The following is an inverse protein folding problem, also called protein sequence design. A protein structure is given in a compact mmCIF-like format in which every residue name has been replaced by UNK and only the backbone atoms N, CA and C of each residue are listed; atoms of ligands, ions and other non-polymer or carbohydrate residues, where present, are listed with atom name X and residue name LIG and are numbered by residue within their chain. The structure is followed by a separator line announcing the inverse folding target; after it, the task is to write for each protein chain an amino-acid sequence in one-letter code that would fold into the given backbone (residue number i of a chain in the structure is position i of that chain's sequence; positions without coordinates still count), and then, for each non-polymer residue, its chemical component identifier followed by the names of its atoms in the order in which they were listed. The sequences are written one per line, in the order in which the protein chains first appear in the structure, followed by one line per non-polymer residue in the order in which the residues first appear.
data_IF_397424559547
#
_entry.id   IF_397424559547
#
_cell.length_a   1.000
_cell.length_b   1.000
_cell.length_c   1.000
_cell.angle_alpha   90.00
_cell.angle_beta   90.00
_cell.angle_gamma   90.00
#
_symmetry.space_group_name_H-M   'P 1'
#
loop_
_entity.id
_entity.type
_entity.pdbx_description
1 polymer ?
#
# COMPACT_ATOMS: atom_id res chain seq x y z
N UNK A 1 11.67 -14.02 15.91
CA UNK A 1 9.92 -13.71 15.59
C UNK A 1 9.97 -14.50 17.51
N UNK A 2 9.56 -13.89 18.58
CA UNK A 2 8.73 -13.83 19.72
C UNK A 2 7.36 -13.88 19.17
N UNK A 3 6.35 -14.72 20.18
CA UNK A 3 5.18 -14.96 19.68
C UNK A 3 4.64 -15.58 21.51
N UNK A 4 3.29 -15.15 21.82
CA UNK A 4 2.83 -15.42 22.62
C UNK A 4 1.60 -15.97 22.81
N UNK A 5 0.39 -16.70 22.95
CA UNK A 5 -1.04 -17.19 22.47
C UNK A 5 -1.22 -17.83 23.79
N UNK A 6 -2.62 -16.83 24.16
CA UNK A 6 -3.20 -17.59 25.05
C UNK A 6 -4.83 -18.29 24.52
N UNK A 7 -5.31 -18.75 25.39
CA UNK A 7 -6.85 -18.94 25.27
C UNK A 7 -7.34 -19.50 26.38
N UNK A 8 -8.32 -19.22 26.38
CA UNK A 8 -9.06 -19.50 27.57
C UNK A 8 -10.82 -19.70 26.97
N UNK A 9 -11.40 -21.09 27.72
CA UNK A 9 -12.49 -21.35 27.64
C UNK A 9 -13.09 -21.75 28.83
N UNK A 10 -14.74 -21.67 28.72
CA UNK A 10 -15.38 -21.44 29.67
C UNK A 10 -16.76 -21.77 29.36
N UNK A 11 -17.79 -22.84 30.35
CA UNK A 11 -19.06 -22.88 29.95
C UNK A 11 -19.54 -21.84 30.22
N UNK A 12 -21.02 -21.32 29.21
CA UNK A 12 -22.52 -19.75 29.59
C UNK A 12 -23.56 -21.21 29.88
N UNK A 13 -23.89 -20.19 30.85
CA UNK A 13 -24.89 -21.27 31.51
C UNK A 13 -24.92 -22.59 31.36
N UNK A 14 -26.71 -23.15 31.91
CA UNK A 14 -26.79 -24.42 32.32
C UNK A 14 -27.02 -25.29 31.29
N UNK A 15 -27.25 -25.11 29.90
CA UNK A 15 -27.91 -25.94 29.03
C UNK A 15 -26.61 -25.91 27.68
N UNK A 16 -25.03 -26.23 27.87
CA UNK A 16 -24.10 -26.25 27.18
C UNK A 16 -23.55 -25.40 26.18
N UNK A 17 -23.79 -24.23 26.39
CA UNK A 17 -23.17 -22.61 26.05
C UNK A 17 -21.61 -22.62 26.30
N UNK A 18 -20.84 -22.09 25.27
CA UNK A 18 -19.59 -22.29 25.87
C UNK A 18 -19.82 -20.69 25.60
N UNK A 19 -18.16 -20.19 25.76
CA UNK A 19 -17.45 -19.11 25.36
C UNK A 19 -16.08 -19.27 25.64
N UNK A 20 -15.31 -18.80 24.05
CA UNK A 20 -13.91 -19.39 24.36
C UNK A 20 -13.79 -17.46 23.56
N UNK A 21 -12.25 -17.78 24.04
CA UNK A 21 -11.26 -16.35 23.88
C UNK A 21 -9.78 -16.46 23.27
N UNK A 22 -9.47 -16.31 22.88
CA UNK A 22 -8.00 -16.13 22.38
C UNK A 22 -7.35 -14.60 21.90
N UNK A 23 -5.69 -15.06 22.75
CA UNK A 23 -4.92 -13.34 22.43
C UNK A 23 -3.98 -14.14 21.88
N UNK A 24 -2.89 -13.05 20.95
CA UNK A 24 -2.20 -13.23 20.19
C UNK A 24 -1.05 -11.91 20.36
N UNK A 25 0.05 -12.08 21.28
CA UNK A 25 0.78 -11.20 20.64
C UNK A 25 2.44 -11.66 19.77
N UNK A 26 2.60 -10.87 18.89
CA UNK A 26 3.68 -11.29 17.91
C UNK A 26 4.84 -10.21 17.98
N UNK A 27 6.11 -10.79 17.87
CA UNK A 27 6.89 -9.58 17.14
C UNK A 27 8.19 -9.91 16.26
N UNK A 28 8.17 -9.68 14.66
CA UNK A 28 9.15 -10.58 14.44
C UNK A 28 10.32 -8.98 13.91
N UNK A 29 11.59 -9.33 14.28
CA UNK A 29 12.11 -8.47 13.70
C UNK A 29 11.98 -8.89 11.59
N UNK A 30 12.77 -7.52 11.19
CA UNK A 30 12.98 -7.02 9.66
C UNK A 30 14.60 -8.35 9.12
N UNK A 31 14.58 -8.89 8.54
CA UNK A 31 15.53 -9.46 7.51
C UNK A 31 16.02 -8.89 6.48
N UNK A 32 17.46 -8.60 5.73
CA UNK A 32 17.52 -7.79 4.26
C UNK A 32 19.09 -8.82 4.33
N UNK A 33 18.04 -9.52 2.52
CA UNK A 33 19.33 -10.00 1.95
C UNK A 33 20.06 -9.11 0.68
N UNK A 34 19.87 -8.15 0.65
CA UNK A 34 20.99 -7.16 -0.20
C UNK A 34 22.05 -7.30 -0.01
N UNK A 35 22.43 -7.19 -1.58
CA UNK A 35 23.95 -7.21 -2.18
C UNK A 35 24.50 -5.99 -1.86
N UNK A 36 25.97 -5.99 -1.88
CA UNK A 36 26.81 -4.49 -2.36
C UNK A 36 26.16 -3.78 -3.37
N UNK A 37 25.99 -2.34 -2.95
CA UNK A 37 25.21 -1.48 -4.52
C UNK A 37 26.58 -1.19 -5.35
N UNK A 38 26.58 -1.76 -6.61
CA UNK A 38 28.03 -1.45 -7.50
C UNK A 38 27.21 0.04 -8.33
N UNK A 39 25.83 0.14 -8.47
CA UNK A 39 25.80 1.58 -9.15
C UNK A 39 26.49 2.81 -8.40
N UNK A 40 26.43 4.03 -9.39
CA UNK A 40 27.00 5.35 -8.61
C UNK A 40 26.05 5.53 -7.37
N UNK A 41 26.65 6.29 -6.55
CA UNK A 41 26.35 6.51 -5.40
C UNK A 41 26.51 8.11 -5.26
N UNK A 42 27.56 8.98 -5.52
CA UNK A 42 27.52 10.32 -5.47
C UNK A 42 27.71 10.81 -6.77
N UNK A 43 27.31 12.14 -6.75
CA UNK A 43 28.24 12.98 -7.97
C UNK A 43 29.39 13.48 -7.41
N UNK A 44 30.65 14.06 -7.97
CA UNK A 44 31.80 14.07 -7.51
C UNK A 44 31.42 15.81 -6.91
N UNK A 45 29.98 16.49 -7.24
CA UNK A 45 29.80 17.71 -7.26
C UNK A 45 29.68 16.95 -5.43
N UNK A 46 28.92 16.56 -4.76
CA UNK A 46 28.58 15.97 -3.45
C UNK A 46 29.57 15.85 -2.17
N UNK A 47 31.02 15.62 -2.87
CA UNK A 47 32.27 15.69 -2.37
C UNK A 47 32.77 17.40 -1.90
N UNK A 48 32.77 18.03 -3.22
CA UNK A 48 32.42 19.72 -2.85
C UNK A 48 31.71 20.10 -1.66
N UNK A 49 30.54 20.07 -2.03
CA UNK A 49 29.34 20.36 -1.09
C UNK A 49 29.49 20.43 0.47
N UNK A 50 30.03 18.82 0.83
CA UNK A 50 30.60 18.66 1.79
C UNK A 50 32.21 19.13 2.91
N UNK A 51 32.70 19.28 1.39
CA UNK A 51 34.37 20.43 1.78
C UNK A 51 33.22 21.41 2.33
N UNK A 52 32.71 22.35 1.41
CA UNK A 52 32.10 23.59 2.04
C UNK A 52 31.38 23.51 3.22
N UNK A 53 30.32 22.54 3.21
CA UNK A 53 29.94 22.51 4.95
C UNK A 53 30.96 22.55 5.87
N UNK A 54 31.96 21.58 5.65
CA UNK A 54 32.23 22.09 7.19
C UNK A 54 33.44 22.88 7.20
N UNK A 55 33.41 23.65 6.14
CA UNK A 55 33.86 25.15 6.40
C UNK A 55 32.81 26.04 6.77
N UNK A 56 31.43 25.88 7.27
CA UNK A 56 30.66 26.76 7.44
C UNK A 56 29.97 27.51 6.41
N UNK A 57 29.76 26.95 4.92
CA UNK A 57 29.03 27.51 4.17
C UNK A 57 27.47 26.55 4.36
N UNK A 58 26.20 27.97 4.19
CA UNK A 58 25.47 27.19 4.61
C UNK A 58 24.92 26.75 3.36
N UNK A 59 24.52 25.50 2.68
CA UNK A 59 24.47 24.66 1.84
C UNK A 59 22.72 24.84 1.59
N UNK A 60 21.83 25.34 2.07
CA UNK A 60 20.29 25.32 1.66
C UNK A 60 20.48 26.29 1.44
N UNK A 61 20.85 28.21 1.61
CA UNK A 61 20.87 29.13 1.10
C UNK A 61 21.33 29.45 -0.10
N UNK A 62 22.23 28.46 -0.67
CA UNK A 62 23.07 27.94 -1.59
C UNK A 62 22.26 27.60 -2.82
N UNK A 63 21.41 27.08 -2.59
CA UNK A 63 20.44 26.10 -3.65
C UNK A 63 18.78 27.02 -4.10
N UNK A 64 18.81 27.58 -2.86
CA UNK A 64 17.58 28.26 -3.27
C UNK A 64 17.86 30.05 -4.07
N UNK A 65 19.55 30.52 -3.93
CA UNK A 65 19.80 31.69 -4.18
C UNK A 65 20.17 31.64 -5.78
N UNK A 66 20.81 30.32 -5.98
CA UNK A 66 21.57 30.00 -7.40
C UNK A 66 20.86 29.94 -8.81
N UNK A 67 20.00 29.60 -8.62
CA UNK A 67 18.97 29.37 -9.67
C UNK A 67 17.89 29.90 -10.55
N UNK A 68 17.82 31.42 -9.60
CA UNK A 68 17.00 32.35 -9.49
C UNK A 68 17.63 33.62 -10.08
N UNK A 69 18.94 33.71 -9.95
CA UNK A 69 19.63 35.19 -10.15
C UNK A 69 20.62 34.59 -11.04
N UNK A 70 20.98 35.87 -12.76
CA UNK A 70 22.00 35.17 -13.40
C UNK A 70 23.76 35.02 -12.73
N UNK A 71 23.57 35.16 -11.50
CA UNK A 71 25.13 34.97 -10.79
C UNK A 71 26.09 33.66 -11.36
N UNK A 72 25.43 32.91 -12.14
CA UNK A 72 26.57 31.96 -12.55
C UNK A 72 28.34 31.75 -12.23
N UNK A 73 28.27 33.19 -11.97
CA UNK A 73 30.07 33.68 -11.44
C UNK A 73 30.72 33.12 -10.19
N UNK A 74 29.03 33.47 -9.11
CA UNK A 74 29.04 32.84 -7.94
C UNK A 74 29.18 31.23 -7.69
N UNK A 75 28.41 30.53 -8.40
CA UNK A 75 28.77 29.17 -8.27
C UNK A 75 30.15 28.71 -8.54
N UNK A 76 30.50 29.37 -9.51
CA UNK A 76 31.78 29.14 -10.59
C UNK A 76 32.59 29.45 -9.14
N UNK A 77 32.78 30.37 -8.41
CA UNK A 77 33.95 30.93 -8.10
C UNK A 77 33.74 29.81 -6.61
N UNK A 78 32.66 29.95 -6.28
CA UNK A 78 32.55 28.64 -4.73
C UNK A 78 32.90 27.24 -5.18
N UNK A 79 32.92 26.54 -6.33
CA UNK A 79 32.82 25.29 -6.35
C UNK A 79 34.83 25.33 -6.73
N UNK A 80 35.40 26.50 -7.34
CA UNK A 80 36.42 26.75 -7.81
C UNK A 80 37.37 27.38 -6.14
N UNK A 81 36.89 27.75 -5.09
CA UNK A 81 37.59 27.86 -3.75
C UNK A 81 37.23 26.74 -3.24
N UNK A 82 36.18 25.41 -2.93
CA UNK A 82 36.52 24.24 -2.36
C UNK A 82 36.43 23.21 -3.00
N UNK A 83 36.35 23.28 -4.54
CA UNK A 83 37.13 21.30 -4.88
C UNK A 83 38.27 21.40 -5.15
N UNK A 84 39.72 22.18 -4.97
CA UNK A 84 41.13 21.63 -4.44
C UNK A 84 40.82 21.09 -3.35
N UNK A 85 40.27 21.24 -2.55
CA UNK A 85 40.58 21.08 -0.57
C UNK A 85 39.66 19.34 -1.01
N UNK A 86 39.29 19.50 -1.97
CA UNK A 86 38.45 17.33 -2.26
C UNK A 86 40.01 16.94 -2.39
N UNK A 87 40.76 16.28 -1.16
CA UNK A 87 42.24 15.41 -1.46
C UNK A 87 42.47 14.32 -2.16
N UNK A 88 41.25 13.97 -2.72
CA UNK A 88 41.13 12.54 -3.16
C UNK A 88 41.04 12.91 -4.96
N UNK A 89 40.95 14.15 -5.90
CA UNK A 89 40.22 14.79 -6.51
C UNK A 89 41.65 14.35 -7.57
N UNK A 90 41.93 13.81 -8.71
CA UNK A 90 43.19 13.56 -9.59
C UNK A 90 43.68 14.69 -10.29
N UNK A 91 44.78 15.27 -10.10
CA UNK A 91 45.16 16.32 -11.00
C UNK A 91 44.18 16.91 -12.66
N UNK A 92 44.25 15.82 -13.21
CA UNK A 92 43.37 16.51 -14.59
C UNK A 92 41.91 16.59 -13.79
N UNK A 93 41.04 16.20 -12.74
CA UNK A 93 39.79 16.65 -12.30
C UNK A 93 39.66 17.98 -11.93
N UNK A 94 41.04 18.97 -10.93
CA UNK A 94 41.15 19.81 -10.40
C UNK A 94 41.72 20.33 -11.62
N UNK A 95 42.30 20.47 -13.00
CA UNK A 95 42.63 21.01 -13.94
C UNK A 95 41.66 21.34 -14.81
N UNK A 96 40.49 20.33 -14.86
CA UNK A 96 39.82 20.62 -15.23
C UNK A 96 38.12 21.44 -15.06
N UNK A 97 38.35 21.54 -13.35
CA UNK A 97 37.40 22.12 -12.47
C UNK A 97 37.83 23.86 -12.70
N UNK A 98 39.33 23.94 -12.43
CA UNK A 98 40.28 25.25 -12.58
C UNK A 98 40.16 25.81 -13.60
N UNK A 99 39.69 25.17 -14.83
CA UNK A 99 39.86 25.71 -16.16
C UNK A 99 38.36 25.70 -16.60
N UNK A 100 37.20 25.63 -16.19
CA UNK A 100 35.90 25.31 -16.73
C UNK A 100 35.53 27.23 -16.33
N UNK A 101 35.08 27.81 -17.70
CA UNK A 101 34.85 29.43 -17.78
C UNK A 101 33.13 28.97 -17.39
N UNK A 102 32.46 28.21 -17.67
CA UNK A 102 30.71 27.98 -18.02
C UNK A 102 30.44 27.09 -16.65
N UNK A 103 29.11 27.58 -16.30
CA UNK A 103 28.52 26.65 -15.16
C UNK A 103 28.23 25.52 -15.82
N UNK A 104 28.17 25.24 -17.57
CA UNK A 104 28.02 23.23 -18.00
C UNK A 104 29.32 23.11 -18.27
N UNK A 105 30.66 23.89 -18.50
CA UNK A 105 32.01 23.04 -18.45
C UNK A 105 32.35 22.35 -16.82
N UNK A 106 31.77 22.88 -15.72
CA UNK A 106 31.48 22.62 -14.25
C UNK A 106 31.22 21.23 -13.75
N UNK A 107 29.73 21.72 -14.33
CA UNK A 107 28.59 20.44 -14.16
C UNK A 107 29.45 18.86 -15.18
N UNK A 108 29.60 19.05 -16.17
CA UNK A 108 30.59 18.01 -17.22
C UNK A 108 31.85 18.03 -15.91
N UNK A 109 32.86 18.62 -15.63
CA UNK A 109 34.14 18.24 -14.61
C UNK A 109 33.29 17.12 -13.23
N UNK A 110 32.06 17.47 -13.08
CA UNK A 110 31.97 17.30 -11.62
C UNK A 110 30.69 15.87 -11.87
N UNK A 111 30.51 15.69 -12.81
CA UNK A 111 29.73 14.54 -13.52
C UNK A 111 30.37 13.21 -13.26
N UNK A 112 30.49 12.90 -12.13
CA UNK A 112 31.11 11.72 -11.87
C UNK A 112 30.97 10.58 -10.91
N UNK A 113 31.44 9.80 -10.37
CA UNK A 113 30.85 8.86 -9.42
C UNK A 113 31.98 9.15 -8.24
N UNK A 114 31.84 9.73 -7.03
CA UNK A 114 32.86 9.29 -6.05
C UNK A 114 33.44 8.01 -5.89
N UNK A 115 34.92 8.27 -5.29
CA UNK A 115 35.75 7.42 -5.15
C UNK A 115 35.17 6.69 -3.46
N UNK A 116 35.82 5.51 -3.50
CA UNK A 116 35.69 4.96 -2.29
C UNK A 116 36.73 5.47 -1.27
N UNK A 117 37.56 6.58 -1.38
CA UNK A 117 38.06 7.34 -0.44
C UNK A 117 37.16 8.82 0.09
N UNK A 118 36.26 9.18 -1.20
CA UNK A 118 35.09 10.03 -0.32
C UNK A 118 33.99 9.22 0.63
N UNK A 119 33.80 7.74 0.40
CA UNK A 119 33.02 6.82 1.43
C UNK A 119 33.93 6.99 2.67
N UNK A 120 34.68 6.83 2.60
CA UNK A 120 36.08 6.36 3.68
C UNK A 120 36.16 8.04 4.48
N UNK A 121 36.25 8.97 3.98
CA UNK A 121 36.15 10.66 4.64
C UNK A 121 35.15 10.61 5.08
N UNK A 122 33.47 10.09 4.64
CA UNK A 122 32.50 10.16 5.43
C UNK A 122 31.99 8.91 6.21
N UNK A 123 33.17 8.04 6.63
CA UNK A 123 33.04 6.67 7.48
C UNK A 123 32.02 5.95 6.76
N UNK A 124 31.81 5.78 5.65
CA UNK A 124 31.15 4.98 5.25
C UNK A 124 31.46 4.29 4.07
N UNK A 125 30.83 3.34 3.49
CA UNK A 125 31.13 2.19 2.57
C UNK A 125 29.87 2.02 1.77
N UNK A 126 29.72 1.07 0.58
CA UNK A 126 28.97 0.83 -0.22
C UNK A 126 27.78 0.16 0.22
N UNK A 127 28.12 -1.12 1.43
CA UNK A 127 27.08 -1.38 2.06
C UNK A 127 25.99 -0.17 2.73
N UNK A 128 26.13 0.82 3.38
CA UNK A 128 25.07 1.49 4.03
C UNK A 128 24.11 2.35 2.86
N UNK A 129 24.37 2.15 1.66
CA UNK A 129 23.31 2.62 0.69
C UNK A 129 22.48 1.42 0.18
N UNK A 130 22.93 0.28 0.83
CA UNK A 130 21.78 -0.76 0.42
C UNK A 130 20.44 -0.36 0.42
N UNK A 131 19.25 -0.95 -0.12
CA UNK A 131 18.11 -0.45 0.45
C UNK A 131 17.77 -2.71 1.33
N UNK A 132 17.17 -2.40 1.79
CA UNK A 132 16.47 -2.90 3.08
C UNK A 132 15.29 -4.50 2.02
N UNK A 133 16.13 -5.62 1.75
CA UNK A 133 15.64 -6.83 0.60
C UNK A 133 14.86 -8.31 1.49
N UNK A 134 13.70 -8.21 2.03
CA UNK A 134 13.81 -9.29 3.01
C UNK A 134 12.09 -8.76 3.63
N UNK A 135 12.21 -9.68 4.88
CA UNK A 135 10.67 -9.54 5.60
C UNK A 135 10.57 -8.35 6.29
N UNK A 136 9.84 -7.34 6.45
CA UNK A 136 9.91 -6.22 7.38
C UNK A 136 9.10 -6.70 8.66
N UNK A 137 9.57 -5.49 9.53
CA UNK A 137 9.60 -5.71 10.83
C UNK A 137 7.70 -5.80 11.15
N UNK A 138 7.40 -6.30 11.92
CA UNK A 138 5.70 -6.74 12.48
C UNK A 138 5.68 -6.57 13.80
N UNK A 139 4.85 -6.08 14.60
CA UNK A 139 4.49 -6.29 15.84
C UNK A 139 2.81 -6.23 15.71
N UNK A 140 2.21 -7.37 16.49
CA UNK A 140 1.01 -7.72 16.04
C UNK A 140 0.72 -7.79 17.24
N UNK A 141 -0.80 -7.50 17.25
CA UNK A 141 -1.79 -8.18 18.63
C UNK A 141 -3.03 -8.14 18.11
N UNK A 142 -3.86 -9.75 18.68
CA UNK A 142 -4.78 -10.03 18.06
C UNK A 142 -5.63 -10.78 19.33
N UNK A 143 -7.11 -10.62 19.31
CA UNK A 143 -8.30 -10.92 20.22
C UNK A 143 -9.01 -11.78 19.21
N UNK A 144 -9.55 -12.90 19.55
CA UNK A 144 -10.87 -13.25 19.42
C UNK A 144 -11.40 -14.05 19.45
N UNK A 145 -12.54 -14.20 19.73
CA UNK A 145 -13.88 -15.10 20.37
C UNK A 145 -14.84 -15.49 19.84
N UNK A 146 -15.14 -16.88 20.47
CA UNK A 146 -16.00 -17.69 19.88
C UNK A 146 -17.24 -17.93 20.89
N UNK A 147 -18.44 -17.57 20.92
CA UNK A 147 -19.79 -18.29 22.30
C UNK A 147 -21.24 -18.74 20.85
N UNK A 148 -21.43 -19.59 22.36
CA UNK A 148 -22.86 -20.44 21.42
C UNK A 148 -23.46 -20.08 23.22
N UNK A 149 -25.05 -19.13 23.04
CA UNK A 149 -25.99 -19.73 24.46
C UNK A 149 -27.20 -20.12 23.70
N UNK A 150 -27.13 -21.53 24.02
CA UNK A 150 -28.64 -22.21 24.18
C UNK A 150 -29.53 -21.71 25.12
N UNK A 151 -30.52 -20.96 24.31
CA UNK A 151 -31.51 -20.27 25.13
C UNK A 151 -33.12 -21.44 25.42
N UNK A 152 -33.12 -22.14 24.76
CA UNK A 152 -34.00 -23.23 24.86
C UNK A 152 -33.48 -24.72 23.97
N UNK A 153 -34.94 -25.65 24.10
CA UNK A 153 -33.88 -26.76 23.15
C UNK A 153 -33.92 -27.03 21.77
N UNK A 154 -34.78 -25.67 21.19
CA UNK A 154 -34.80 -25.91 19.60
C UNK A 154 -33.48 -24.22 19.55
N UNK A 155 -33.59 -22.90 20.39
CA UNK A 155 -32.97 -22.06 19.57
C UNK A 155 -31.64 -21.43 20.26
N UNK A 156 -30.85 -20.97 19.94
CA UNK A 156 -29.15 -20.92 20.30
C UNK A 156 -29.00 -19.70 19.83
N UNK A 157 -28.41 -18.76 20.52
CA UNK A 157 -27.66 -17.34 20.27
C UNK A 157 -26.49 -18.20 19.96
N UNK A 158 -25.67 -16.97 18.69
CA UNK A 158 -24.09 -17.14 18.19
C UNK A 158 -23.80 -16.39 18.33
N UNK A 159 -22.03 -16.01 18.31
CA UNK A 159 -21.20 -14.66 18.15
C UNK A 159 -19.83 -15.55 18.16
N UNK A 160 -18.52 -15.08 17.29
CA UNK A 160 -18.08 -14.66 17.02
C UNK A 160 -17.22 -13.68 16.50
N UNK A 161 -15.62 -13.42 16.94
CA UNK A 161 -15.24 -12.40 15.71
C UNK A 161 -13.93 -11.96 16.61
N UNK A 162 -13.74 -10.92 16.32
CA UNK A 162 -12.26 -10.67 17.12
C UNK A 162 -11.48 -9.02 16.39
N UNK A 163 -10.75 -8.83 17.29
CA UNK A 163 -9.94 -7.33 16.68
C UNK A 163 -8.51 -7.96 16.31
N UNK A 164 -7.94 -7.11 15.25
CA UNK A 164 -6.25 -7.23 15.18
C UNK A 164 -5.83 -5.72 14.96
N UNK A 165 -4.53 -5.64 15.47
CA UNK A 165 -3.74 -4.45 15.56
C UNK A 165 -2.65 -5.20 14.92
N UNK A 166 -1.66 -4.62 14.01
CA UNK A 166 -0.61 -4.50 13.00
C UNK A 166 -0.09 -3.72 13.04
N UNK A 167 1.54 -3.35 13.33
CA UNK A 167 2.41 -2.59 12.66
C UNK A 167 3.18 -3.09 12.19
N UNK A 168 3.70 -2.73 10.79
CA UNK A 168 4.19 -2.95 10.11
C UNK A 168 5.70 -2.14 10.15
N UNK A 169 6.89 -2.10 9.69
CA UNK A 169 7.94 -1.44 9.39
C UNK A 169 8.63 -2.25 8.02
N UNK A 170 8.51 -1.73 7.01
CA UNK A 170 9.27 -2.07 5.54
C UNK A 170 9.87 -0.46 5.50
N UNK A 171 10.71 -1.11 4.19
CA UNK A 171 11.62 0.28 3.59
C UNK A 171 11.63 0.23 1.90
N UNK A 172 11.77 1.29 1.72
CA UNK A 172 11.43 1.44 0.04
C UNK A 172 13.30 1.49 -0.77
N UNK A 173 13.16 2.04 -0.97
CA UNK A 173 15.01 1.69 -2.09
C UNK A 173 15.64 3.42 -1.44
N UNK A 174 16.86 2.89 -1.40
CA UNK A 174 17.57 4.22 -0.70
C UNK A 174 17.82 5.53 -1.70
N UNK A 175 17.64 6.20 -1.39
CA UNK A 175 17.87 7.70 -2.06
C UNK A 175 19.02 7.98 -1.94
N UNK A 176 19.45 7.95 -3.01
CA UNK A 176 21.25 8.85 -2.88
C UNK A 176 21.20 10.21 -3.53
N UNK A 177 22.25 10.84 -2.74
CA UNK A 177 22.30 12.23 -2.98
C UNK A 177 22.43 12.66 -3.97
N UNK A 178 22.55 11.64 -4.63
CA UNK A 178 23.07 12.49 -6.53
C UNK A 178 21.19 12.47 -7.42
N UNK A 179 20.10 11.78 -6.16
CA UNK A 179 18.94 11.46 -6.91
C UNK A 179 18.18 13.25 -6.79
N UNK A 180 17.25 13.00 -8.26
CA UNK A 180 16.58 13.82 -8.49
C UNK A 180 15.28 14.12 -6.56
N UNK A 181 14.92 13.05 -6.08
CA UNK A 181 14.04 12.89 -4.57
C UNK A 181 15.47 13.09 -3.29
N UNK A 182 16.02 13.87 -3.40
CA UNK A 182 17.14 14.32 -2.64
C UNK A 182 17.51 15.59 -2.24
N UNK A 183 17.27 16.15 -1.11
CA UNK A 183 18.05 17.27 -0.61
C UNK A 183 19.41 17.01 -0.01
N UNK A 184 20.38 17.38 -0.46
CA UNK A 184 21.79 17.09 0.28
C UNK A 184 22.06 17.79 1.23
N UNK A 185 21.01 19.09 1.46
CA UNK A 185 21.24 19.97 2.51
C UNK A 185 20.80 19.88 3.49
N UNK A 186 19.83 18.73 3.62
CA UNK A 186 18.90 17.89 4.48
C UNK A 186 19.66 16.95 5.08
N UNK A 187 19.64 15.60 3.89
CA UNK A 187 20.63 14.23 3.59
C UNK A 187 21.57 14.37 3.07
N UNK A 188 22.63 14.84 3.53
CA UNK A 188 24.08 15.01 2.86
C UNK A 188 24.37 13.50 2.31
N UNK A 189 23.97 12.64 2.61
CA UNK A 189 24.46 11.03 2.57
C UNK A 189 23.23 10.23 1.33
N UNK A 190 22.25 11.04 1.47
CA UNK A 190 20.91 10.26 1.04
C UNK A 190 19.94 9.87 2.06
N UNK A 191 19.23 8.76 1.93
CA UNK A 191 18.11 8.06 3.17
C UNK A 191 17.99 6.75 2.36
N UNK A 192 17.23 5.96 3.47
CA UNK A 192 16.38 5.04 3.70
C UNK A 192 15.03 5.19 3.60
N UNK A 193 14.45 5.28 3.18
CA UNK A 193 12.76 5.90 3.32
C UNK A 193 12.27 4.72 4.35
N UNK A 194 11.45 4.96 5.35
CA UNK A 194 10.64 4.05 6.03
C UNK A 194 8.94 4.00 5.98
N UNK A 195 8.30 2.84 5.25
CA UNK A 195 7.33 2.91 5.22
C UNK A 195 6.53 2.55 6.34
N UNK A 196 6.38 3.06 7.51
CA UNK A 196 5.29 2.71 8.38
C UNK A 196 3.57 2.17 8.19
N UNK A 197 3.10 0.83 8.63
CA UNK A 197 1.92 1.21 8.59
C UNK A 197 1.33 0.43 9.71
N UNK A 198 0.21 0.93 10.23
CA UNK A 198 -0.93 0.78 11.10
C UNK A 198 -2.29 0.25 10.33
N UNK A 199 -2.51 -1.19 10.85
CA UNK A 199 -3.29 -2.12 10.26
C UNK A 199 -4.13 -2.08 11.57
N UNK A 200 -5.79 -1.87 11.17
CA UNK A 200 -6.77 -2.51 12.07
C UNK A 200 -7.57 -3.66 11.20
N UNK A 201 -7.97 -4.80 11.74
CA UNK A 201 -9.12 -5.28 11.52
C UNK A 201 -9.88 -5.55 12.68
N UNK A 202 -11.45 -5.49 12.32
CA UNK A 202 -12.24 -5.59 13.46
C UNK A 202 -13.21 -6.90 12.20
N UNK A 203 -13.62 -7.60 13.05
CA UNK A 203 -15.07 -8.38 12.59
C UNK A 203 -15.88 -9.02 13.21
N UNK A 204 -17.34 -9.28 13.47
CA UNK A 204 -18.19 -9.69 14.29
C UNK A 204 -19.13 -10.85 13.70
N UNK A 205 -19.53 -11.52 13.78
CA UNK A 205 -21.04 -12.52 13.56
C UNK A 205 -21.74 -12.50 14.89
N UNK A 206 -23.22 -12.19 14.82
CA UNK A 206 -23.88 -12.53 15.82
C UNK A 206 -25.00 -13.10 15.16
N UNK A 207 -25.88 -14.31 15.40
CA UNK A 207 -26.63 -14.93 14.48
C UNK A 207 -27.59 -15.73 15.68
N UNK A 208 -28.48 -15.98 15.40
CA UNK A 208 -29.56 -17.12 16.25
C UNK A 208 -30.38 -18.07 14.99
N UNK A 209 -30.06 -19.40 15.87
CA UNK A 209 -30.45 -19.89 15.38
C UNK A 209 -31.73 -20.98 15.96
N UNK A 210 -32.92 -21.54 15.47
CA UNK A 210 -34.21 -21.89 15.65
C UNK A 210 -34.60 -23.05 14.75
N UNK A 211 -35.70 -23.43 14.92
CA UNK A 211 -36.68 -24.57 14.28
C UNK A 211 -37.83 -23.73 13.95
N UNK A 212 -38.53 -23.60 12.66
CA UNK A 212 -39.85 -23.48 12.46
C UNK A 212 -39.96 -23.80 11.23
N UNK A 213 -41.76 -24.32 11.54
CA UNK A 213 -42.48 -25.31 11.19
C UNK A 213 -41.63 -26.67 10.03
N UNK A 214 -41.12 -27.09 10.98
CA UNK A 214 -39.41 -27.91 10.29
C UNK A 214 -38.81 -27.95 10.09
N UNK A 215 -38.02 -26.27 9.58
CA UNK A 215 -36.81 -26.04 9.12
C UNK A 215 -35.63 -25.65 10.08
N UNK A 216 -34.79 -25.81 10.23
CA UNK A 216 -33.48 -25.11 10.92
C UNK A 216 -33.75 -24.02 10.14
N UNK A 217 -33.23 -23.16 11.24
CA UNK A 217 -33.46 -21.56 10.06
C UNK A 217 -32.23 -20.85 10.74
N UNK A 218 -31.95 -19.97 10.12
CA UNK A 218 -30.36 -18.98 11.13
C UNK A 218 -30.43 -17.85 10.60
N UNK A 219 -30.43 -16.81 11.15
CA UNK A 219 -30.90 -15.53 11.06
C UNK A 219 -29.36 -15.00 11.75
N UNK A 220 -28.58 -14.47 10.56
CA UNK A 220 -27.59 -13.61 11.39
C UNK A 220 -27.18 -12.57 10.56
N UNK A 221 -26.05 -11.43 10.94
CA UNK A 221 -25.64 -10.21 10.91
C UNK A 221 -23.81 -10.39 10.98
N UNK A 222 -23.20 -9.76 9.81
CA UNK A 222 -21.42 -10.16 9.68
C UNK A 222 -21.13 -8.97 9.96
N UNK A 223 -20.25 -7.87 10.33
CA UNK A 223 -19.51 -6.60 10.48
C UNK A 223 -18.33 -7.10 10.15
N UNK A 224 -17.56 -6.57 9.36
CA UNK A 224 -16.10 -6.57 9.06
C UNK A 224 -15.74 -5.56 8.76
N UNK A 225 -14.47 -4.64 9.47
CA UNK A 225 -13.79 -3.60 8.65
C UNK A 225 -12.54 -3.67 8.45
N UNK A 226 -11.13 -3.56 8.07
CA UNK A 226 -10.37 -3.65 7.91
C UNK A 226 -9.75 -1.61 7.09
N UNK A 227 -8.40 -1.41 8.01
CA UNK A 227 -8.24 -0.07 7.61
C UNK A 227 -6.64 0.11 7.92
N UNK A 228 -6.05 0.64 6.41
CA UNK A 228 -4.24 0.43 6.29
C UNK A 228 -3.99 2.46 6.51
N UNK A 229 -3.01 2.91 7.49
CA UNK A 229 -3.15 3.82 7.55
C UNK A 229 -1.17 3.78 7.17
N UNK A 230 -0.81 4.91 6.48
CA UNK A 230 0.21 4.95 5.85
C UNK A 230 1.20 6.11 6.58
N UNK A 231 2.46 5.85 7.80
CA UNK A 231 3.37 6.65 7.49
C UNK A 231 4.78 6.91 7.06
N UNK A 232 5.59 7.82 6.67
CA UNK A 232 6.11 7.56 5.97
C UNK A 232 7.48 8.48 6.92
N UNK A 233 9.02 7.52 7.26
CA UNK A 233 9.51 8.28 8.29
C UNK A 233 10.51 8.20 7.84
N UNK A 234 11.95 8.85 8.34
CA UNK A 234 13.20 9.20 7.48
C UNK A 234 13.18 9.37 5.98
N UNK A 235 12.27 10.28 5.57
CA UNK A 235 12.25 10.84 4.40
C UNK A 235 12.42 12.36 3.98
N UNK A 236 12.11 12.86 2.59
CA UNK A 236 11.61 14.20 2.51
C UNK A 236 10.95 15.04 1.05
N UNK A 237 10.21 15.84 1.29
CA UNK A 237 9.88 16.46 0.39
C UNK A 237 11.10 17.14 -0.12
N UNK A 238 11.64 16.63 -1.21
CA UNK A 238 12.99 17.57 -1.78
C UNK A 238 13.10 18.92 -1.86
N UNK A 239 11.49 19.19 -2.48
CA UNK A 239 11.34 20.86 -2.84
C UNK A 239 10.76 21.86 -1.63
N UNK A 240 10.73 21.31 -0.77
CA UNK A 240 10.81 21.98 0.37
C UNK A 240 12.42 22.26 1.16
N UNK A 241 13.29 20.98 0.70
CA UNK A 241 15.17 21.44 0.95
C UNK A 241 14.62 21.44 2.79
N UNK A 242 15.67 22.05 3.34
CA UNK A 242 15.89 21.84 4.68
C UNK A 242 14.63 22.28 5.58
N UNK A 243 13.90 22.73 5.23
CA UNK A 243 12.26 22.68 5.66
C UNK A 243 11.24 21.64 5.74
N UNK A 244 11.64 20.61 4.68
CA UNK A 244 11.17 19.77 4.90
C UNK A 244 10.96 18.21 6.07
N UNK A 245 9.35 18.70 6.54
CA UNK A 245 9.50 17.32 7.63
C UNK A 245 10.08 16.09 7.07
N UNK A 246 10.89 15.16 8.43
CA UNK A 246 11.33 13.76 7.88
C UNK A 246 9.98 12.88 8.28
N UNK A 247 9.02 13.03 8.63
CA UNK A 247 7.93 11.98 8.67
C UNK A 247 6.94 12.86 8.47
N UNK A 248 5.68 11.98 7.55
CA UNK A 248 4.53 12.40 6.83
C UNK A 248 3.54 11.22 7.08
N UNK A 249 2.21 11.66 7.43
CA UNK A 249 0.60 10.83 7.13
C UNK A 249 0.45 10.86 5.23
N UNK A 250 0.85 9.81 5.08
CA UNK A 250 0.54 9.90 3.68
C UNK A 250 -0.84 9.08 3.20
N UNK A 251 -1.56 8.84 4.14
CA UNK A 251 -3.19 8.92 3.96
C UNK A 251 -3.41 7.22 4.45
N UNK A 252 -4.57 6.75 3.88
CA UNK A 252 -5.44 5.58 4.45
C UNK A 252 -6.32 5.27 3.53
N UNK A 253 -6.28 3.91 3.56
CA UNK A 253 -7.20 2.90 2.70
C UNK A 253 -8.23 2.21 3.95
N UNK A 254 -9.25 2.01 3.61
CA UNK A 254 -10.36 1.25 4.29
C UNK A 254 -11.33 0.97 3.93
N UNK A 255 -11.89 -0.40 4.44
CA UNK A 255 -13.16 -0.65 3.96
C UNK A 255 -13.69 -1.27 4.72
N UNK A 256 -15.24 -1.53 4.44
CA UNK A 256 -16.36 -2.25 5.74
C UNK A 256 -17.01 -3.31 4.85
N UNK A 257 -17.77 -3.65 5.52
CA UNK A 257 -18.90 -4.69 4.79
C UNK A 257 -19.49 -5.19 6.08
N UNK A 258 -21.09 -5.35 5.72
CA UNK A 258 -22.09 -5.50 6.45
C UNK A 258 -22.85 -6.61 5.84
N UNK A 259 -23.00 -7.79 6.28
CA UNK A 259 -23.95 -8.91 5.21
C UNK A 259 -25.15 -9.38 6.46
N UNK A 260 -25.96 -8.97 6.19
CA UNK A 260 -27.03 -9.97 6.72
C UNK A 260 -27.78 -11.22 6.05
N UNK A 261 -27.98 -12.55 6.75
CA UNK A 261 -28.49 -13.50 6.44
C UNK A 261 -29.40 -14.10 6.81
N UNK A 262 -30.59 -14.65 6.62
CA UNK A 262 -31.71 -15.68 6.80
C UNK A 262 -32.00 -16.81 5.55
N UNK A 263 -31.49 -18.28 6.46
CA UNK A 263 -30.99 -18.97 5.97
C UNK A 263 -32.32 -20.10 6.23
N UNK A 264 -32.61 -21.17 5.53
CA UNK A 264 -33.90 -22.17 6.00
C UNK A 264 -32.82 -23.41 5.25
N UNK A 265 -33.34 -24.57 6.32
CA UNK A 265 -32.56 -25.87 5.66
C UNK A 265 -33.93 -27.19 6.11
N UNK A 266 -34.20 -28.09 5.68
CA UNK A 266 -34.89 -29.12 6.31
C UNK A 266 -34.42 -30.27 5.53
N UNK A 267 -34.75 -31.20 5.83
CA UNK A 267 -34.68 -32.89 5.21
C UNK A 267 -35.63 -33.34 5.26
N UNK A 268 -36.09 -34.03 4.01
CA UNK A 268 -37.30 -34.62 3.77
C UNK A 268 -37.30 -36.20 3.55
N UNK A 269 -38.11 -36.89 4.24
CA UNK A 269 -38.30 -38.59 4.03
C UNK A 269 -38.68 -38.79 2.62
N UNK A 270 -38.06 -38.23 1.36
CA UNK A 270 -38.62 -38.42 0.18
C UNK A 270 -37.27 -39.13 -0.63
N UNK A 271 -37.84 -40.28 -1.73
CA UNK A 271 -37.25 -41.08 -1.70
C UNK A 271 -36.11 -41.93 -0.63
N UNK A 272 -34.61 -41.56 -0.90
CA UNK A 272 -33.71 -42.40 -0.13
C UNK A 272 -32.84 -40.66 0.77
N UNK A 273 -33.88 -39.48 0.82
CA UNK A 273 -33.71 -38.41 1.01
C UNK A 273 -33.59 -37.70 0.29
N UNK A 274 -34.25 -36.04 0.81
CA UNK A 274 -34.46 -34.79 0.11
C UNK A 274 -33.87 -33.63 0.76
N UNK A 275 -32.71 -32.90 0.69
CA UNK A 275 -32.14 -31.99 1.40
C UNK A 275 -32.64 -30.81 0.48
N UNK A 276 -33.47 -29.86 1.05
CA UNK A 276 -33.81 -28.70 0.93
C UNK A 276 -33.35 -27.21 1.63
N UNK A 277 -32.54 -26.60 0.96
CA UNK A 277 -32.15 -25.20 1.59
C UNK A 277 -32.11 -24.11 0.54
N UNK A 278 -32.85 -22.69 1.31
CA UNK A 278 -33.13 -21.63 0.40
C UNK A 278 -32.83 -20.39 1.74
N UNK A 279 -32.43 -19.63 1.07
CA UNK A 279 -32.31 -18.13 1.67
C UNK A 279 -32.21 -16.91 1.04
N UNK A 280 -31.70 -15.86 1.86
CA UNK A 280 -31.29 -14.68 1.14
C UNK A 280 -30.71 -13.54 1.71
N UNK A 281 -30.15 -13.38 1.20
CA UNK A 281 -28.35 -12.20 1.69
C UNK A 281 -28.63 -10.83 1.15
N UNK A 282 -28.83 -9.58 2.44
CA UNK A 282 -28.17 -8.53 1.72
C UNK A 282 -26.98 -8.29 2.32
N UNK A 283 -26.43 -7.33 1.73
CA UNK A 283 -25.05 -7.00 1.75
C UNK A 283 -24.66 -5.42 1.94
N UNK A 284 -24.43 -5.08 2.29
CA UNK A 284 -23.32 -3.20 2.25
C UNK A 284 -22.30 -3.38 2.34
N UNK A 285 -21.56 -3.19 1.10
CA UNK A 285 -19.87 -2.52 1.08
C UNK A 285 -19.42 -1.09 0.86
N UNK A 286 -18.57 -0.57 1.37
CA UNK A 286 -18.25 0.34 1.17
C UNK A 286 -16.35 0.30 1.53
N UNK A 287 -15.96 1.29 0.55
CA UNK A 287 -14.49 1.29 0.77
C UNK A 287 -13.91 2.88 0.34
N UNK A 288 -13.08 3.02 0.77
CA UNK A 288 -12.38 4.60 1.41
C UNK A 288 -11.42 4.91 1.26
N UNK A 289 -10.70 5.52 0.40
CA UNK A 289 -9.62 6.35 0.57
C UNK A 289 -9.44 8.01 1.20
N UNK A 290 -8.79 7.95 1.89
CA UNK A 290 -8.43 9.50 2.95
C UNK A 290 -7.31 9.71 2.54
N UNK A 291 -7.27 11.07 1.40
CA UNK A 291 -5.86 11.86 1.63
C UNK A 291 -4.90 11.74 2.82
N UNK A 292 -3.14 11.82 2.04
CA UNK A 292 -2.39 12.24 3.26
C UNK A 292 -2.11 13.54 3.60
N UNK A 293 -1.14 14.19 4.23
CA UNK A 293 -1.09 15.80 4.55
C UNK A 293 -0.37 16.08 3.14
N UNK A 294 -0.46 17.60 2.79
CA UNK A 294 -0.20 18.02 1.51
C UNK A 294 1.34 17.89 1.15
N UNK A 295 1.98 18.17 2.13
CA UNK A 295 3.76 18.10 1.89
C UNK A 295 3.69 16.95 1.96
N UNK A 296 3.13 16.01 2.19
CA UNK A 296 3.61 14.04 1.58
C UNK A 296 2.86 14.27 -0.12
N UNK A 297 2.73 15.07 -0.70
CA UNK A 297 2.18 14.34 -2.16
C UNK A 297 2.87 16.53 -3.14
N UNK A 298 2.91 16.83 -2.33
CA UNK A 298 2.80 18.15 -3.09
C UNK A 298 4.39 18.87 -3.85
N UNK A 299 4.40 19.71 -4.75
CA UNK A 299 5.19 20.11 -5.11
C UNK A 299 5.34 21.31 -4.64
N UNK A 300 6.55 21.78 -4.40
CA UNK A 300 6.71 23.50 -4.67
C UNK A 300 7.43 24.06 -4.89
N UNK A 301 7.33 25.15 -4.96
CA UNK A 301 8.45 26.19 -5.92
C UNK A 301 9.43 26.84 -4.74
N UNK A 302 10.51 27.74 -5.78
CA UNK A 302 11.87 28.03 -4.58
C UNK A 302 11.19 29.27 -3.85
N UNK A 303 10.14 29.22 -3.39
CA UNK A 303 9.66 30.71 -2.36
C UNK A 303 8.63 29.72 -1.22
N UNK A 304 8.59 28.44 -1.76
CA UNK A 304 7.72 27.29 -0.79
C UNK A 304 6.03 27.76 -1.19
N UNK A 305 5.74 27.97 -2.70
CA UNK A 305 3.98 27.79 -2.69
C UNK A 305 4.05 26.43 -3.29
N UNK A 306 3.33 26.12 -3.11
CA UNK A 306 2.01 24.97 -3.87
C UNK A 306 2.57 25.25 -5.48
N UNK A 307 3.15 24.68 -6.29
CA UNK A 307 3.45 24.97 -7.64
C UNK A 307 2.31 23.83 -8.34
N UNK A 308 2.02 24.52 -9.23
CA UNK A 308 0.62 24.16 -9.92
C UNK A 308 1.37 23.77 -11.58
N UNK A 309 0.31 23.13 -12.46
CA UNK A 309 0.78 22.86 -13.53
C UNK A 309 0.84 23.96 -14.54
N UNK A 310 2.42 24.01 -15.23
CA UNK A 310 2.55 25.15 -15.81
C UNK A 310 3.82 26.21 -14.84
N UNK A 311 3.91 25.74 -13.86
CA UNK A 311 5.13 26.24 -13.05
C UNK A 311 6.60 26.83 -14.07
N UNK A 312 6.27 28.26 -13.63
CA UNK A 312 7.94 29.06 -14.77
C UNK A 312 8.97 27.98 -14.18
N UNK A 313 9.81 27.64 -15.70
CA UNK A 313 11.26 26.66 -15.05
C UNK A 313 11.87 27.70 -13.69
N UNK A 314 11.59 29.02 -14.07
CA UNK A 314 12.96 29.67 -13.11
C UNK A 314 11.98 29.76 -11.48
N UNK A 315 11.15 29.19 -11.41
CA UNK A 315 10.76 28.77 -9.78
C UNK A 315 10.58 27.80 -9.50
N UNK A 316 11.18 26.53 -10.34
CA UNK A 316 11.23 25.18 -9.82
C UNK A 316 12.83 25.13 -9.28
N UNK A 317 12.34 24.09 -8.47
CA UNK A 317 13.41 23.53 -7.10
C UNK A 317 14.34 22.97 -8.11
N UNK A 318 15.45 23.20 -8.38
CA UNK A 318 16.55 22.20 -9.26
C UNK A 318 17.96 21.39 -8.23
N UNK A 319 18.59 20.62 -9.09
CA UNK A 319 19.74 20.75 -8.08
C UNK A 319 20.81 21.32 -9.34
N UNK A 320 22.18 21.50 -8.89
CA UNK A 320 23.15 22.18 -9.15
C UNK A 320 23.08 21.72 -10.52
N UNK A 321 22.81 20.98 -11.22
CA UNK A 321 22.89 20.38 -12.97
C UNK A 321 21.79 20.39 -13.47
N UNK A 322 20.85 21.28 -12.87
CA UNK A 322 19.18 21.86 -13.33
C UNK A 322 18.39 20.72 -13.68
N UNK A 323 18.34 19.58 -12.71
CA UNK A 323 17.23 18.62 -12.77
C UNK A 323 16.36 19.51 -11.90
N UNK A 324 15.52 19.00 -11.96
CA UNK A 324 13.86 19.45 -11.12
C UNK A 324 13.95 17.97 -9.67
N UNK A 325 13.57 18.83 -8.75
CA UNK A 325 13.48 18.10 -7.52
C UNK A 325 12.17 17.43 -7.72
N UNK A 326 11.79 16.02 -7.16
CA UNK A 326 11.09 15.87 -7.38
C UNK A 326 9.75 16.14 -5.78
N UNK A 327 8.53 16.78 -6.28
CA UNK A 327 7.73 16.90 -5.04
C UNK A 327 7.27 15.33 -4.03
N UNK A 328 6.66 15.83 -2.93
CA UNK A 328 6.10 14.77 -2.22
C UNK A 328 7.14 13.75 -1.33
N UNK A 329 6.77 13.00 -0.65
CA UNK A 329 7.43 11.79 0.40
C UNK A 329 7.94 11.31 -0.91
N UNK A 330 9.39 10.81 0.01
CA UNK A 330 10.22 9.67 -1.33
C UNK A 330 9.65 7.99 -0.43
N UNK A 331 9.45 7.20 -1.33
CA UNK A 331 8.89 5.76 -0.76
C UNK A 331 7.52 5.62 -0.99
N UNK A 332 6.85 6.45 -0.96
CA UNK A 332 5.56 6.33 -1.03
C UNK A 332 4.97 7.71 -1.14
N UNK A 333 4.45 8.51 -1.99
CA UNK A 333 3.81 9.41 -2.27
C UNK A 333 2.71 9.16 -1.45
N UNK A 334 2.14 10.37 -0.61
CA UNK A 334 1.18 10.42 0.00
C UNK A 334 -0.13 10.29 -1.05
N UNK A 335 -1.50 10.28 -0.78
CA UNK A 335 -2.67 9.66 -1.44
C UNK A 335 -3.31 11.44 -1.57
N UNK A 336 -3.76 12.35 -2.70
CA UNK A 336 -3.74 13.12 -3.30
C UNK A 336 -5.33 13.42 -2.93
N UNK A 337 -5.50 15.14 -2.97
CA UNK A 337 -6.99 15.13 -2.90
C UNK A 337 -7.43 14.03 -3.88
N UNK A 338 -7.57 14.33 -5.04
CA UNK A 338 -7.96 13.48 -6.30
C UNK A 338 -8.46 11.89 -6.13
N UNK A 339 -7.51 11.41 -5.42
CA UNK A 339 -7.48 9.83 -5.28
C UNK A 339 -8.27 9.65 -3.57
N UNK A 340 -9.17 11.03 -3.30
CA UNK A 340 -10.13 10.39 -2.34
C UNK A 340 -11.00 9.84 -2.48
N UNK A 341 -11.98 9.31 -2.03
CA UNK A 341 -13.02 8.44 -2.10
C UNK A 341 -13.53 7.74 -1.01
N UNK A 342 -15.15 8.29 -1.31
CA UNK A 342 -15.85 7.22 -0.52
C UNK A 342 -16.69 6.41 -0.89
N UNK A 343 -16.92 5.09 -1.40
CA UNK A 343 -17.98 4.40 -2.22
C UNK A 343 -18.81 3.59 -1.61
N UNK A 344 -20.14 3.13 -1.90
CA UNK A 344 -20.72 1.66 -1.15
C UNK A 344 -21.49 1.25 -2.50
N UNK A 345 -21.78 0.09 -2.02
CA UNK A 345 -22.27 -0.83 -2.77
C UNK A 345 -23.39 -1.80 -1.98
N UNK A 346 -24.78 -1.53 -2.18
CA UNK A 346 -25.62 -2.33 -1.89
C UNK A 346 -25.80 -3.89 -2.85
N UNK A 347 -25.83 -5.27 -2.33
CA UNK A 347 -26.36 -6.15 -3.05
C UNK A 347 -27.48 -6.68 -2.15
N UNK A 348 -28.46 -7.39 -3.18
CA UNK A 348 -29.43 -8.44 -2.39
C UNK A 348 -29.21 -10.16 -3.18
N UNK A 349 -28.80 -10.74 -2.27
CA UNK A 349 -29.27 -12.13 -3.03
C UNK A 349 -30.19 -13.54 -2.95
N UNK A 350 -30.85 -13.86 -3.60
CA UNK A 350 -32.00 -15.41 -2.87
C UNK A 350 -31.27 -16.36 -3.96
N UNK A 351 -31.20 -17.77 -2.87
CA UNK A 351 -30.67 -18.85 -3.76
C UNK A 351 -31.52 -20.04 -3.23
N UNK A 352 -31.78 -21.45 -3.95
CA UNK A 352 -32.51 -22.03 -3.92
C UNK A 352 -31.09 -23.44 -3.66
N UNK A 353 -30.93 -24.56 -2.75
CA UNK A 353 -30.30 -25.88 -2.96
C UNK A 353 -31.18 -26.82 -2.42
N UNK A 354 -30.82 -27.65 -4.03
CA UNK A 354 -31.34 -29.06 -3.24
C UNK A 354 -30.29 -30.47 -3.63
N UNK A 355 -30.71 -31.48 -2.45
CA UNK A 355 -30.02 -32.42 -2.83
C UNK A 355 -30.69 -33.71 -2.55
N UNK A 356 -30.92 -34.58 -3.72
CA UNK A 356 -31.66 -35.37 -3.66
C UNK A 356 -31.00 -36.92 -3.68
N UNK A 357 -31.24 -37.85 -2.42
CA UNK A 357 -30.75 -39.12 -2.54
C UNK A 357 -31.59 -39.92 -3.16
N UNK A 358 -31.60 -40.48 -4.50
CA UNK A 358 -32.63 -41.15 -5.42
C UNK A 358 -32.45 -42.07 -5.15
N UNK A 359 -31.19 -42.93 -5.04
CA UNK A 359 -31.11 -44.50 -4.31
C UNK A 359 -30.07 -44.56 -3.31
N UNK A 360 -29.75 -45.43 -2.79
CA UNK A 360 -28.65 -45.25 -1.61
C UNK A 360 -27.33 -45.08 -2.25
N UNK A 361 -27.07 -45.49 -3.64
CA UNK A 361 -25.48 -45.24 -4.41
C UNK A 361 -25.93 -43.84 -5.39
N UNK A 362 -26.89 -43.28 -5.41
CA UNK A 362 -26.96 -42.15 -6.71
C UNK A 362 -27.81 -40.87 -5.89
N UNK A 363 -27.12 -39.45 -5.74
CA UNK A 363 -27.26 -38.73 -5.23
C UNK A 363 -27.32 -37.31 -6.33
N UNK A 364 -28.10 -36.70 -6.38
CA UNK A 364 -28.41 -35.40 -7.54
C UNK A 364 -28.46 -34.30 -6.26
N UNK A 365 -27.71 -33.04 -7.04
CA UNK A 365 -27.63 -31.52 -6.20
C UNK A 365 -27.88 -31.35 -7.24
N UNK A 366 -28.91 -29.79 -6.95
CA UNK A 366 -28.83 -28.52 -7.82
C UNK A 366 -29.04 -27.22 -7.21
N UNK A 367 -28.53 -26.42 -7.35
CA UNK A 367 -28.63 -25.00 -7.06
C UNK A 367 -28.73 -23.73 -8.03
N UNK A 368 -29.64 -22.76 -7.58
CA UNK A 368 -29.58 -21.66 -8.45
C UNK A 368 -29.45 -20.77 -6.86
N UNK A 369 -28.81 -19.27 -7.96
CA UNK A 369 -28.91 -18.15 -7.34
C UNK A 369 -28.90 -17.24 -7.82
N UNK A 370 -29.73 -16.03 -7.83
CA UNK A 370 -29.96 -14.25 -8.01
C UNK A 370 -29.01 -13.69 -7.00
N UNK A 371 -28.63 -12.63 -7.82
CA UNK A 371 -28.07 -11.58 -7.12
C UNK A 371 -28.15 -10.56 -7.93
N UNK A 372 -28.49 -9.05 -7.71
CA UNK A 372 -28.40 -7.69 -8.05
C UNK A 372 -27.66 -6.82 -7.04
N UNK A 373 -26.90 -5.87 -7.58
CA UNK A 373 -25.82 -5.26 -7.48
C UNK A 373 -26.44 -3.82 -7.90
N UNK A 374 -26.37 -2.60 -6.85
CA UNK A 374 -26.62 -1.54 -7.00
C UNK A 374 -25.60 -1.17 -7.86
N UNK A 375 -24.60 -1.17 -8.69
CA UNK A 375 -23.59 -0.33 -9.17
C UNK A 375 -23.42 -1.65 -10.25
N UNK A 376 -24.07 -2.61 -10.45
CA UNK A 376 -23.29 -3.70 -11.75
C UNK A 376 -24.87 -4.65 -12.52
N UNK A 377 -25.90 -4.30 -11.68
CA UNK A 377 -27.08 -5.03 -12.06
C UNK A 377 -27.03 -6.75 -11.87
N UNK A 378 -27.55 -7.13 -12.18
CA UNK A 378 -28.20 -8.59 -12.13
C UNK A 378 -27.40 -10.00 -12.49
N UNK A 379 -27.44 -11.27 -11.68
CA UNK A 379 -26.60 -12.24 -12.50
C UNK A 379 -27.52 -13.04 -11.37
N UNK A 380 -27.70 -14.22 -12.49
CA UNK A 380 -28.06 -15.76 -12.34
C UNK A 380 -27.50 -16.71 -12.28
N UNK A 381 -27.10 -17.17 -11.29
CA UNK A 381 -25.96 -18.90 -11.66
C UNK A 381 -26.71 -20.32 -10.95
N UNK A 382 -26.58 -21.00 -11.76
CA UNK A 382 -26.88 -22.40 -11.58
C UNK A 382 -25.34 -23.54 -11.36
N UNK A 383 -25.99 -24.34 -10.79
CA UNK A 383 -25.41 -25.71 -10.70
C UNK A 383 -26.28 -26.82 -10.61
N UNK A 384 -25.40 -27.73 -11.18
CA UNK A 384 -26.06 -29.14 -11.12
C UNK A 384 -25.06 -30.27 -10.97
N UNK A 385 -24.93 -31.02 -9.85
CA UNK A 385 -24.38 -32.40 -9.58
C UNK A 385 -24.88 -33.57 -9.23
N UNK A 386 -24.10 -34.70 -9.81
CA UNK A 386 -24.21 -35.76 -9.53
C UNK A 386 -23.11 -36.57 -8.83
N UNK A 387 -23.81 -37.76 -7.68
CA UNK A 387 -22.48 -38.82 -7.90
C UNK A 387 -23.26 -39.92 -7.36
N UNK A 388 -22.55 -40.80 -7.84
CA UNK A 388 -23.09 -42.54 -8.21
C UNK A 388 -21.79 -43.34 -7.22
N UNK A 389 -22.69 -43.89 -6.97
CA UNK A 389 -21.15 -44.96 -6.08
C UNK A 389 -21.41 -45.98 -6.17
N UNK A 390 -20.61 -46.31 -7.41
CA UNK A 390 -20.51 -47.99 -8.41
C UNK A 390 -20.26 -49.05 -7.67
N UNK A 391 -19.52 -49.10 -6.97
CA UNK A 391 -18.53 -49.72 -5.91
C UNK A 391 -18.04 -49.03 -4.09
N UNK A 392 -18.18 -49.95 -3.43
CA UNK A 392 -17.98 -49.12 -2.36
C UNK A 392 -16.23 -48.62 -2.43
N UNK A 393 -15.69 -48.87 -3.02
CA UNK A 393 -14.47 -48.34 -3.57
C UNK A 393 -13.97 -47.48 -4.83
N UNK A 394 -15.26 -47.43 -5.20
CA UNK A 394 -15.08 -46.96 -6.50
C UNK A 394 -16.53 -45.44 -6.93
N UNK A 395 -16.22 -44.30 -7.01
CA UNK A 395 -17.28 -43.37 -7.19
C UNK A 395 -17.18 -42.69 -8.42
N UNK A 396 -18.01 -42.33 -9.02
CA UNK A 396 -18.08 -41.23 -9.89
C UNK A 396 -18.72 -39.86 -9.77
N UNK A 397 -18.20 -38.92 -10.18
CA UNK A 397 -18.83 -37.64 -9.60
C UNK A 397 -18.60 -36.70 -11.12
N UNK A 398 -20.17 -35.91 -11.69
CA UNK A 398 -19.87 -34.81 -12.61
C UNK A 398 -20.51 -33.43 -12.14
N UNK A 399 -19.87 -32.59 -12.03
CA UNK A 399 -20.61 -31.30 -11.92
C UNK A 399 -20.52 -30.21 -13.13
N UNK A 400 -21.59 -29.31 -13.37
CA UNK A 400 -21.52 -28.35 -14.23
C UNK A 400 -22.35 -27.23 -13.48
N UNK A 401 -21.20 -26.02 -13.72
CA UNK A 401 -21.73 -24.71 -12.95
C UNK A 401 -21.49 -23.76 -13.79
N UNK A 402 -22.54 -22.79 -13.49
CA UNK A 402 -22.41 -21.01 -13.86
C UNK A 402 -21.50 -20.34 -12.87
N UNK A 403 -20.78 -19.07 -12.82
CA UNK A 403 -20.72 -18.72 -11.28
C UNK A 403 -20.15 -17.28 -12.41
N UNK A 404 -20.22 -16.20 -11.43
CA UNK A 404 -20.48 -14.67 -11.23
C UNK A 404 -19.36 -14.23 -9.76
N UNK A 405 -18.37 -13.17 -10.46
CA UNK A 405 -17.91 -12.32 -9.28
C UNK A 405 -17.90 -10.81 -9.19
N UNK A 406 -18.61 -10.18 -9.23
CA UNK A 406 -18.87 -8.72 -9.37
C UNK A 406 -16.93 -8.15 -8.62
N UNK A 407 -16.44 -7.07 -9.48
CA UNK A 407 -15.76 -6.51 -9.31
C UNK A 407 -15.57 -6.01 -7.59
N UNK A 408 -14.52 -5.97 -6.57
CA UNK A 408 -14.68 -5.25 -5.77
C UNK A 408 -14.86 -3.71 -6.18
N UNK A 409 -15.38 -2.85 -4.72
CA UNK A 409 -14.80 -1.89 -4.98
C UNK A 409 -13.51 -1.18 -5.16
N UNK A 410 -12.52 -1.81 -4.57
CA UNK A 410 -11.05 -1.41 -4.92
C UNK A 410 -10.81 -1.46 -6.52
N UNK A 411 -10.89 -2.84 -7.26
CA UNK A 411 -10.72 -2.95 -8.54
C UNK A 411 -11.31 -2.16 -8.74
N UNK A 412 -12.67 -1.33 -9.02
CA UNK A 412 -13.28 0.10 -9.52
C UNK A 412 -12.61 1.05 -9.05
N UNK A 413 -12.54 1.89 -7.97
CA UNK A 413 -12.30 3.04 -7.75
C UNK A 413 -10.73 2.98 -6.87
N UNK A 414 -9.82 1.98 -6.61
CA UNK A 414 -8.72 2.77 -6.37
C UNK A 414 -7.65 3.85 -7.51
N UNK A 415 -7.48 4.39 -6.69
CA UNK A 415 -6.50 5.56 -7.90
C UNK A 415 -5.68 5.80 -6.83
N UNK A 416 -4.40 6.00 -7.56
CA UNK A 416 -3.09 6.35 -6.75
C UNK A 416 -2.35 7.34 -7.94
N UNK A 417 -1.77 8.64 -7.65
CA UNK A 417 -0.93 9.47 -8.10
C UNK A 417 0.28 9.22 -7.63
N UNK A 418 1.52 9.24 -8.60
CA UNK A 418 2.84 9.02 -7.90
C UNK A 418 4.08 10.32 -8.87
N UNK A 419 4.55 11.21 -8.30
CA UNK A 419 5.75 11.19 -8.98
C UNK A 419 6.70 10.62 -9.83
N UNK A 420 6.91 10.43 -10.96
CA UNK A 420 7.87 9.63 -11.93
C UNK A 420 8.65 10.41 -12.70
N UNK A 421 10.27 10.28 -12.76
CA UNK A 421 11.02 11.12 -13.11
C UNK A 421 11.41 10.67 -14.94
N UNK A 422 11.57 11.62 -16.09
CA UNK A 422 11.56 11.41 -16.62
C UNK A 422 12.29 12.32 -17.31
N UNK A 423 13.06 11.92 -18.76
CA UNK A 423 14.24 12.74 -19.21
C UNK A 423 13.53 13.68 -19.98
N UNK A 424 13.57 14.61 -20.35
CA UNK A 424 13.26 15.84 -21.51
C UNK A 424 14.20 15.41 -22.37
N UNK A 425 13.72 14.92 -23.56
CA UNK A 425 14.04 14.40 -25.03
C UNK A 425 14.91 15.54 -25.35
N UNK A 426 14.39 17.06 -25.20
CA UNK A 426 14.91 18.42 -25.28
C UNK A 426 16.51 19.08 -25.25
N UNK A 427 16.27 19.25 -23.57
CA UNK A 427 17.16 19.58 -22.38
C UNK A 427 17.86 18.62 -21.93
N UNK A 428 17.78 17.21 -21.96
CA UNK A 428 18.05 15.76 -21.85
C UNK A 428 18.18 16.24 -19.71
N UNK A 429 17.76 16.96 -19.60
CA UNK A 429 16.74 17.41 -17.78
C UNK A 429 15.94 16.42 -17.74
N UNK A 430 16.46 15.75 -16.42
CA UNK A 430 15.19 14.99 -15.41
C UNK A 430 13.90 15.82 -15.00
N UNK A 431 12.91 15.40 -15.43
CA UNK A 431 11.54 16.29 -15.29
C UNK A 431 10.78 15.45 -14.21
N UNK A 432 9.79 15.87 -13.05
CA UNK A 432 8.93 14.92 -12.38
C UNK A 432 7.29 15.08 -13.45
N UNK A 433 7.09 14.35 -13.55
CA UNK A 433 5.88 14.05 -14.25
C UNK A 433 4.74 13.32 -13.01
N UNK A 434 3.21 13.42 -12.52
CA UNK A 434 2.23 12.90 -12.49
C UNK A 434 2.47 11.79 -13.06
N UNK A 435 2.00 10.74 -12.52
CA UNK A 435 1.64 9.34 -13.00
C UNK A 435 0.22 9.02 -12.36
N UNK A 436 -0.80 8.54 -12.64
CA UNK A 436 -2.00 8.25 -11.70
C UNK A 436 -2.41 6.87 -12.62
N UNK A 437 -2.54 6.16 -11.50
CA UNK A 437 -3.82 5.10 -11.95
C UNK A 437 -5.27 5.04 -11.95
N UNK A 438 -5.54 4.90 -13.11
CA UNK A 438 -7.02 5.21 -13.30
C UNK A 438 -8.05 4.13 -12.69
N UNK A 439 -8.97 4.53 -12.55
CA UNK A 439 -9.93 3.61 -12.20
C UNK A 439 -10.90 3.56 -13.85
N UNK A 440 -11.34 1.64 -13.50
CA UNK A 440 -11.88 1.89 -14.66
C UNK A 440 -13.16 2.54 -15.37
N UNK A 441 -13.78 3.26 -14.60
CA UNK A 441 -14.79 4.18 -14.19
C UNK A 441 -14.69 5.01 -14.88
N UNK A 442 -13.35 5.63 -14.59
CA UNK A 442 -12.35 7.03 -15.29
C UNK A 442 -12.76 7.73 -16.98
N UNK A 443 -13.10 8.78 -17.17
CA UNK A 443 -12.87 9.17 -18.30
C UNK A 443 -11.90 9.03 -19.09
N UNK A 444 -10.60 8.70 -18.47
CA UNK A 444 -9.53 8.13 -18.96
C UNK A 444 -9.51 6.89 -19.67
N UNK A 445 -9.94 5.87 -18.82
CA UNK A 445 -10.47 4.82 -19.27
C UNK A 445 -11.29 4.43 -20.49
N UNK A 446 -12.56 5.26 -20.21
CA UNK A 446 -13.24 5.51 -21.46
C UNK A 446 -12.43 5.86 -22.75
N UNK A 447 -11.71 6.84 -22.53
CA UNK A 447 -11.03 7.28 -23.61
C UNK A 447 -10.04 6.32 -25.13
N UNK A 448 -9.66 5.54 -23.72
CA UNK A 448 -8.62 4.43 -24.24
C UNK A 448 -8.97 2.74 -24.35
N UNK A 449 -10.87 3.02 -24.22
CA UNK A 449 -11.91 1.53 -24.72
C UNK A 449 -11.73 0.39 -23.53
N UNK A 450 -11.10 1.22 -22.51
CA UNK A 450 -11.29 0.01 -21.42
C UNK A 450 -12.61 -0.54 -20.96
N UNK A 451 -13.37 -1.28 -20.72
CA UNK A 451 -14.74 -1.64 -20.43
C UNK A 451 -15.05 -1.78 -19.02
#
# INVERSE_FOLDING_TARGET
LLQLDLNYGTNLGKKGGFFNITGTVANRENTSRAGIRNNSIFNAYNAVERIAGNNGVNLSSLFFFFFNTPNQSQIINYIKQYAPQVGYFTTAQQTAIANASSLSALQSALNFDVTNNELSARGLSRKDFNMNVGQSKLATGQVYYNAKLPLNEITSLYSFGGLSYRKGDSYAFYRLPNGSGTSTSLYSNGFLPEIESDIYDFSTALGLTSKLAGFDVDLSTNLGTNSFSYTINNTANATLGVNSPSSFNAGKIAFLQNTNNLDFSRNFDVLEGLNLAFGAEYRYENFKITKGEEASYTLYDINGNVATSGLDPKLAVTDFFGNRRGGGTQGFTGFQPDDEINKSRNSFAAYLDTEVNIFQNWIVSGAVRYENYSDFGSTFNGKLATLVKVTPNFNWRASAQTGFRAPSLQQKYFSSTSTQFFTNTSTGLLEPKQVTFFTNESEAADLVGIP
#
